data_IF_924416648085
#
_entry.id   IF_924416648085
#
_cell.length_a   1.000
_cell.length_b   1.000
_cell.length_c   1.000
_cell.angle_alpha   90.00
_cell.angle_beta   90.00
_cell.angle_gamma   90.00
#
_symmetry.space_group_name_H-M   'P 1'
#
loop_
_entity.id
_entity.type
_entity.pdbx_description
1 polymer ?
#
# COMPACT_ATOMS: atom_id res chain seq x y z
N UNK A 1 -24.39 16.72 -0.45
CA UNK A 1 -24.05 16.03 0.76
C UNK A 1 -23.40 16.33 1.67
N UNK A 2 -22.86 16.29 3.07
CA UNK A 2 -22.14 16.75 4.09
C UNK A 2 -21.69 15.05 4.54
N UNK A 3 -20.15 15.13 3.89
CA UNK A 3 -19.71 13.26 4.28
C UNK A 3 -18.21 13.83 5.04
N UNK A 4 -18.17 12.80 6.12
CA UNK A 4 -16.72 12.70 6.61
C UNK A 4 -15.49 11.86 6.03
N UNK A 5 -14.72 12.02 5.96
CA UNK A 5 -13.36 11.26 6.01
C UNK A 5 -12.59 11.35 6.65
N UNK A 6 -12.45 9.84 7.34
CA UNK A 6 -11.47 9.84 8.49
C UNK A 6 -9.96 9.22 8.26
N UNK A 7 -9.03 10.25 8.45
CA UNK A 7 -7.96 9.65 7.33
C UNK A 7 -7.28 10.62 6.59
N UNK A 8 -5.87 11.22 6.48
CA UNK A 8 -5.50 11.70 5.42
C UNK A 8 -4.12 11.13 4.49
N UNK A 9 -4.50 9.77 4.68
CA UNK A 9 -3.39 9.21 3.58
C UNK A 9 -3.76 9.24 2.56
N UNK A 10 -3.47 7.98 1.65
CA UNK A 10 -3.48 8.18 0.26
C UNK A 10 -4.63 7.68 -0.28
N UNK A 11 -5.43 6.60 0.58
CA UNK A 11 -6.70 6.55 0.66
C UNK A 11 -7.76 7.53 0.60
N UNK A 12 -7.63 8.03 2.40
CA UNK A 12 -8.63 8.76 2.45
C UNK A 12 -8.03 10.34 1.83
N UNK A 13 -7.37 11.09 1.41
CA UNK A 13 -7.29 12.59 0.56
C UNK A 13 -7.97 11.77 -0.34
N UNK A 14 -7.47 10.76 -1.69
CA UNK A 14 -7.93 10.64 -2.48
C UNK A 14 -9.49 10.80 -2.93
N UNK A 15 -10.02 10.28 -2.05
CA UNK A 15 -11.58 9.57 -2.13
C UNK A 15 -12.30 11.25 -1.48
N UNK A 16 -11.66 11.72 -0.68
CA UNK A 16 -12.43 12.93 -0.23
C UNK A 16 -12.49 14.45 -1.48
N UNK A 17 -11.09 14.08 -1.92
CA UNK A 17 -10.69 14.87 -3.26
C UNK A 17 -11.85 14.36 -4.07
N UNK A 18 -12.31 13.37 -4.40
CA UNK A 18 -13.45 12.99 -5.67
C UNK A 18 -14.90 13.49 -5.31
N UNK A 19 -14.59 13.11 -3.66
CA UNK A 19 -16.08 13.20 -3.30
C UNK A 19 -16.29 14.87 -3.27
N UNK A 20 -15.42 15.79 -3.14
CA UNK A 20 -15.29 16.86 -2.48
C UNK A 20 -16.06 17.77 -4.09
N UNK A 21 -16.01 16.93 -4.97
CA UNK A 21 -16.48 17.93 -6.53
C UNK A 21 -17.88 18.09 -6.31
N UNK A 22 -18.30 17.56 -6.04
CA UNK A 22 -20.03 17.49 -5.83
C UNK A 22 -20.57 17.37 -4.07
N UNK A 23 -19.70 17.29 -3.13
CA UNK A 23 -20.15 17.32 -1.75
C UNK A 23 -19.49 18.09 -1.10
N UNK A 24 -19.98 19.03 0.12
CA UNK A 24 -19.17 18.85 1.06
C UNK A 24 -18.60 17.93 1.53
N UNK A 25 -17.24 17.93 2.27
CA UNK A 25 -16.68 16.94 2.55
C UNK A 25 -15.58 17.64 3.74
N UNK A 26 -15.70 17.13 4.98
CA UNK A 26 -14.77 17.32 6.07
C UNK A 26 -13.87 16.10 6.16
N UNK A 27 -12.48 16.08 6.02
CA UNK A 27 -11.49 15.35 5.93
C UNK A 27 -10.90 15.20 7.60
N UNK A 28 -10.82 14.23 8.19
CA UNK A 28 -10.83 14.48 10.12
C UNK A 28 -9.40 13.40 9.46
N UNK A 29 -8.10 14.53 10.68
CA UNK A 29 -6.72 14.08 10.67
C UNK A 29 -6.17 14.56 11.83
N UNK A 30 -5.70 13.58 13.16
CA UNK A 30 -5.11 13.90 14.06
C UNK A 30 -4.05 14.87 13.93
N UNK A 31 -3.24 14.61 13.20
CA UNK A 31 -2.23 15.19 12.75
C UNK A 31 -2.18 16.73 12.08
N UNK A 32 -2.23 17.79 13.27
CA UNK A 32 -1.98 19.39 12.46
C UNK A 32 -1.48 19.90 11.40
N UNK A 33 -0.45 19.12 11.13
CA UNK A 33 0.82 19.65 10.21
C UNK A 33 -0.01 19.19 8.67
N UNK A 34 -0.45 18.04 8.46
CA UNK A 34 -1.63 17.55 7.80
C UNK A 34 -2.37 18.45 7.37
N UNK A 35 -3.51 18.87 8.63
CA UNK A 35 -4.30 20.15 8.17
C UNK A 35 -4.39 20.79 7.78
N UNK A 36 -3.21 21.62 8.38
CA UNK A 36 -2.76 22.97 8.10
C UNK A 36 -2.73 22.88 6.18
N UNK A 37 -1.54 21.48 5.28
CA UNK A 37 -0.97 21.64 4.65
C UNK A 37 -2.52 21.72 3.28
N UNK A 38 -3.62 20.71 3.82
CA UNK A 38 -4.47 19.95 2.77
C UNK A 38 -5.41 21.84 2.59
N UNK A 39 -5.69 22.47 3.97
CA UNK A 39 -6.00 23.70 3.91
C UNK A 39 -5.64 24.55 3.41
N UNK A 40 -3.77 24.90 3.52
CA UNK A 40 -3.36 25.82 2.44
C UNK A 40 -3.29 25.29 0.87
N UNK A 41 -4.12 24.15 0.53
CA UNK A 41 -4.14 23.51 -0.56
C UNK A 41 -2.47 22.77 -1.24
N UNK A 42 -2.26 22.17 0.05
CA UNK A 42 -0.89 21.70 -0.37
C UNK A 42 -1.45 19.99 0.08
N UNK A 43 -0.43 19.36 -0.38
CA UNK A 43 -0.43 17.47 -0.35
C UNK A 43 0.27 17.54 0.90
N UNK A 44 -0.46 16.55 1.42
CA UNK A 44 1.01 15.97 2.76
C UNK A 44 1.64 14.83 2.86
N UNK A 45 1.51 14.26 1.11
CA UNK A 45 1.88 12.98 0.75
C UNK A 45 2.37 12.92 -0.26
N UNK A 46 2.73 12.45 -1.40
CA UNK A 46 4.07 12.30 -2.30
C UNK A 46 2.74 11.64 -3.49
N UNK A 47 1.77 12.32 -4.44
CA UNK A 47 1.59 12.26 -5.09
C UNK A 47 1.28 13.08 -5.95
N UNK A 48 1.77 13.64 -7.26
CA UNK A 48 1.60 14.16 -8.10
C UNK A 48 0.07 14.69 -8.59
N UNK A 49 -0.84 13.68 -8.64
CA UNK A 49 -2.32 13.93 -9.05
C UNK A 49 -2.98 14.61 -7.76
N UNK A 50 -2.75 14.08 -6.47
CA UNK A 50 -3.55 15.31 -5.33
C UNK A 50 -2.80 16.46 -5.62
N UNK A 51 -1.22 16.58 -5.81
CA UNK A 51 -0.74 18.19 -5.75
C UNK A 51 -1.78 19.01 -6.51
N UNK A 52 -1.66 18.64 -7.86
CA UNK A 52 -2.23 19.48 -8.81
C UNK A 52 -3.55 19.43 -8.91
N UNK A 53 -4.37 18.28 -8.10
CA UNK A 53 -5.91 18.82 -7.72
C UNK A 53 -6.01 19.73 -6.41
N UNK A 54 -5.43 19.88 -5.75
CA UNK A 54 -5.34 20.58 -4.74
C UNK A 54 -5.11 22.02 -4.91
N UNK A 55 -4.12 22.35 -5.93
CA UNK A 55 -3.75 23.46 -6.45
C UNK A 55 -4.76 24.48 -7.55
N UNK A 56 -5.63 23.30 -7.82
CA UNK A 56 -7.04 23.46 -8.61
C UNK A 56 -8.29 24.52 -7.94
N UNK A 57 -8.19 24.25 -7.08
CA UNK A 57 -8.99 24.72 -5.95
C UNK A 57 -10.53 24.60 -6.23
N UNK A 58 -11.10 23.90 -7.51
CA UNK A 58 -12.37 23.74 -7.71
C UNK A 58 -13.34 22.78 -6.69
N UNK A 59 -13.46 22.48 -5.29
CA UNK A 59 -13.55 21.31 -4.99
C UNK A 59 -13.95 21.82 -3.32
N UNK A 60 -15.05 21.09 -2.52
CA UNK A 60 -15.54 22.17 -1.54
C UNK A 60 -15.04 20.59 -0.26
N UNK A 61 -13.70 20.94 0.03
CA UNK A 61 -13.20 20.29 0.85
C UNK A 61 -12.49 21.50 2.14
N UNK A 62 -12.46 20.77 3.32
CA UNK A 62 -12.21 21.05 4.37
C UNK A 62 -11.47 20.42 5.39
N UNK A 63 -10.37 20.45 5.99
CA UNK A 63 -9.37 19.55 6.84
C UNK A 63 -10.18 19.83 7.91
N UNK A 64 -9.72 18.74 9.46
CA UNK A 64 -10.31 19.59 10.74
C UNK A 64 -9.60 18.50 11.24
N UNK A 65 -9.02 18.72 12.84
CA UNK A 65 -8.62 17.54 13.55
C UNK A 65 -10.07 17.59 14.89
N UNK A 66 -10.95 18.42 14.45
CA UNK A 66 -12.15 18.23 15.06
C UNK A 66 -13.57 17.61 14.82
N UNK A 67 -13.13 15.69 15.77
CA UNK A 67 -14.07 14.99 15.42
C UNK A 67 -15.15 15.19 15.31
N UNK A 68 -15.92 15.70 16.35
CA UNK A 68 -17.04 16.05 16.74
C UNK A 68 -18.06 17.29 15.52
N UNK A 69 -17.05 18.32 15.21
CA UNK A 69 -17.49 18.87 14.20
C UNK A 69 -17.67 18.05 12.63
N UNK A 70 -16.87 17.24 12.54
CA UNK A 70 -16.76 16.03 11.32
C UNK A 70 -18.11 15.32 11.25
N UNK A 71 -18.49 14.79 11.92
CA UNK A 71 -19.22 13.51 12.02
C UNK A 71 -20.64 14.00 12.46
N UNK A 72 -20.73 15.14 12.87
CA UNK A 72 -22.21 15.34 13.56
C UNK A 72 -23.58 15.76 13.06
N UNK A 73 -23.11 16.01 11.48
CA UNK A 73 -23.98 16.11 10.26
C UNK A 73 -23.62 15.59 9.36
N UNK A 74 -22.47 14.49 9.64
CA UNK A 74 -22.23 13.56 8.15
C UNK A 74 -23.50 12.68 7.99
N UNK A 75 -23.86 12.88 6.04
CA UNK A 75 -24.77 11.70 6.03
C UNK A 75 -23.80 10.23 6.11
N UNK A 76 -22.32 10.52 5.46
CA UNK A 76 -21.85 9.56 5.47
C UNK A 76 -20.32 9.53 6.02
N UNK A 77 -19.66 8.76 6.37
CA UNK A 77 -18.44 8.45 6.92
C UNK A 77 -17.68 7.60 6.48
N UNK A 78 -16.88 7.85 5.39
CA UNK A 78 -15.91 7.27 4.89
C UNK A 78 -14.32 7.21 6.20
N UNK A 79 -14.23 5.53 6.10
CA UNK A 79 -13.28 5.32 7.13
C UNK A 79 -11.74 4.75 6.35
N UNK A 80 -11.56 5.44 6.24
CA UNK A 80 -9.66 5.35 5.93
C UNK A 80 -8.87 5.42 6.63
N UNK A 81 -8.02 4.90 7.68
CA UNK A 81 -7.22 4.96 8.60
C UNK A 81 -6.19 4.07 8.67
N UNK A 82 -5.01 3.78 9.13
CA UNK A 82 -3.92 3.01 8.98
C UNK A 82 -4.65 1.58 10.27
N UNK A 83 -4.04 0.63 9.40
CA UNK A 83 -4.49 -0.68 9.68
C UNK A 83 -3.35 -1.50 9.90
N UNK A 84 -2.11 -0.84 10.85
CA UNK A 84 -0.64 -1.81 10.75
C UNK A 84 -1.02 -3.38 11.10
N UNK A 85 0.29 -4.05 10.70
CA UNK A 85 0.08 -5.16 11.26
C UNK A 85 1.29 -5.56 12.19
N UNK A 86 0.92 -6.31 13.45
CA UNK A 86 1.46 -6.52 14.81
C UNK A 86 1.70 -7.88 15.04
N UNK A 87 3.30 -8.12 14.66
CA UNK A 87 3.97 -9.72 14.36
C UNK A 87 3.86 -9.88 15.86
N UNK A 88 3.70 -9.28 17.02
CA UNK A 88 3.23 -9.68 18.10
C UNK A 88 2.13 -10.39 18.49
N UNK A 89 0.99 -9.71 17.85
CA UNK A 89 0.09 -10.82 17.88
C UNK A 89 -0.53 -11.31 16.57
N UNK A 90 0.51 -11.07 15.56
CA UNK A 90 0.02 -11.70 14.29
C UNK A 90 -1.40 -11.59 13.77
N UNK A 91 -1.97 -9.84 13.67
CA UNK A 91 -3.02 -9.56 13.00
C UNK A 91 -2.75 -8.25 13.12
N UNK A 92 -3.71 -7.81 12.04
CA UNK A 92 -4.12 -6.02 11.87
C UNK A 92 -4.25 -5.47 13.35
N UNK A 93 -3.99 -4.10 13.59
CA UNK A 93 -4.14 -3.06 14.44
C UNK A 93 -5.47 -2.49 13.90
N UNK A 94 -6.62 -3.14 14.62
CA UNK A 94 -7.45 -2.44 13.82
C UNK A 94 -8.16 -1.59 15.21
N UNK A 95 -7.32 -1.11 16.03
CA UNK A 95 -7.94 0.12 17.30
C UNK A 95 -8.17 1.64 16.76
N UNK A 96 -7.94 1.74 15.73
CA UNK A 96 -8.01 3.24 15.01
C UNK A 96 -9.42 2.98 14.22
N UNK A 97 -9.78 2.18 13.84
CA UNK A 97 -10.51 1.88 13.00
C UNK A 97 -12.23 1.68 13.73
N UNK A 98 -11.93 1.04 14.61
CA UNK A 98 -12.98 0.59 15.99
C UNK A 98 -13.25 1.88 16.72
N UNK A 99 -12.49 2.73 17.48
CA UNK A 99 -12.23 4.29 17.28
C UNK A 99 -12.94 5.19 16.75
N UNK A 100 -12.79 4.93 15.65
CA UNK A 100 -13.22 6.24 14.37
C UNK A 100 -15.16 5.70 14.53
N UNK A 101 -15.31 4.48 14.32
CA UNK A 101 -16.65 3.10 13.97
C UNK A 101 -17.46 4.30 15.60
N UNK A 102 -16.98 4.03 17.05
CA UNK A 102 -17.54 4.03 18.50
C UNK A 102 -18.21 5.74 18.45
N UNK A 103 -16.74 6.76 18.00
CA UNK A 103 -16.92 7.76 17.33
C UNK A 103 -18.49 8.33 16.96
N UNK A 104 -18.07 7.99 15.76
CA UNK A 104 -19.15 8.06 14.66
C UNK A 104 -20.86 7.73 15.32
N UNK A 105 -20.88 6.26 15.68
CA UNK A 105 -21.98 5.83 16.28
C UNK A 105 -22.70 6.86 17.77
N UNK A 106 -21.71 7.24 18.53
CA UNK A 106 -22.23 8.14 19.78
C UNK A 106 -22.34 9.11 19.05
N UNK A 107 -21.78 9.97 18.21
CA UNK A 107 -22.06 11.19 17.62
C UNK A 107 -23.07 11.45 17.09
N UNK A 108 -23.45 10.47 15.99
CA UNK A 108 -24.41 10.30 14.88
C UNK A 108 -24.79 8.98 14.03
N UNK A 109 -25.97 8.70 15.14
CA UNK A 109 -26.42 7.20 14.88
C UNK A 109 -27.18 6.87 13.38
N UNK A 110 -27.15 8.45 12.74
CA UNK A 110 -27.86 8.33 11.35
C UNK A 110 -26.57 8.14 10.00
N UNK A 111 -25.59 8.46 10.08
CA UNK A 111 -24.34 8.01 9.13
C UNK A 111 -24.57 6.81 9.35
N UNK A 112 -24.51 6.81 7.65
CA UNK A 112 -23.48 5.60 6.97
C UNK A 112 -22.13 5.59 7.16
N UNK A 113 -21.74 4.77 7.69
CA UNK A 113 -20.25 4.36 8.06
C UNK A 113 -20.01 3.54 6.54
N UNK A 114 -18.73 3.78 5.91
CA UNK A 114 -18.08 2.68 4.78
C UNK A 114 -16.48 2.77 4.94
N UNK A 115 -15.92 1.49 5.31
CA UNK A 115 -15.13 1.05 5.73
C UNK A 115 -14.26 0.78 4.63
N UNK A 116 -13.35 1.47 4.33
CA UNK A 116 -12.01 1.64 3.02
C UNK A 116 -10.72 1.26 3.98
N UNK A 117 -10.64 1.17 4.72
CA UNK A 117 -9.45 0.14 5.56
C UNK A 117 -9.19 -1.19 5.41
N UNK A 118 -8.55 -1.82 5.07
CA UNK A 118 -7.79 -2.98 4.79
C UNK A 118 -8.00 -3.67 6.63
N UNK A 119 -9.37 -4.45 6.26
CA UNK A 119 -9.38 -5.16 7.63
C UNK A 119 -9.06 -6.68 7.78
N UNK A 120 -9.57 -7.23 9.37
CA UNK A 120 -9.58 -9.30 8.89
C UNK A 120 -10.71 -9.49 8.42
N UNK A 121 -11.12 -10.36 7.76
CA UNK A 121 -12.50 -10.86 7.77
C UNK A 121 -13.34 -11.44 8.92
N UNK A 122 -14.66 -10.99 8.71
CA UNK A 122 -15.78 -11.00 9.74
C UNK A 122 -15.70 -9.73 10.78
N UNK A 123 -14.36 -8.56 10.25
CA UNK A 123 -14.39 -7.54 11.11
C UNK A 123 -15.72 -6.68 11.10
N UNK A 124 -16.49 -6.11 9.47
CA UNK A 124 -17.66 -5.76 9.91
C UNK A 124 -18.54 -6.26 10.61
N UNK A 125 -18.68 -7.21 10.79
CA UNK A 125 -20.17 -8.28 11.30
C UNK A 125 -19.52 -8.08 13.32
N UNK A 126 -18.45 -8.32 13.51
CA UNK A 126 -17.61 -8.16 14.90
C UNK A 126 -18.56 -6.59 15.37
N UNK A 127 -17.82 -5.79 14.39
CA UNK A 127 -17.97 -4.19 14.90
C UNK A 127 -19.27 -3.67 14.92
N UNK A 128 -20.38 -4.31 13.56
CA UNK A 128 -21.39 -4.04 14.15
C UNK A 128 -22.42 -4.27 15.13
N UNK A 129 -22.14 -5.65 15.84
CA UNK A 129 -22.63 -6.39 16.87
C UNK A 129 -21.72 -5.14 18.01
N UNK A 130 -20.63 -5.22 18.21
CA UNK A 130 -20.55 -4.63 19.22
C UNK A 130 -20.69 -2.72 19.27
N UNK A 131 -21.12 -1.72 18.16
CA UNK A 131 -21.40 -0.79 18.55
C UNK A 131 -22.72 -0.56 18.15
N UNK A 132 -23.87 -2.18 18.25
CA UNK A 132 -25.11 -2.24 18.02
C UNK A 132 -25.54 -0.87 16.90
N UNK A 133 -24.85 -1.10 15.45
CA UNK A 133 -25.27 -0.32 14.66
C UNK A 133 -25.29 -1.26 13.07
N UNK A 134 -26.58 -1.46 12.28
CA UNK A 134 -26.62 -1.49 11.18
C UNK A 134 -26.24 -1.03 9.79
N UNK A 135 -25.62 0.19 10.34
CA UNK A 135 -25.35 1.16 9.08
C UNK A 135 -23.65 1.12 9.01
N UNK A 136 -22.69 -0.13 9.14
CA UNK A 136 -21.34 -0.34 8.75
C UNK A 136 -21.33 -1.12 7.37
N UNK A 137 -20.84 -0.41 6.17
CA UNK A 137 -20.49 -1.48 4.88
C UNK A 137 -18.91 -1.58 4.98
N UNK A 138 -18.68 -1.85 3.99
CA UNK A 138 -17.13 -2.26 3.67
C UNK A 138 -16.94 -2.27 2.03
N UNK A 139 -16.05 -1.20 1.48
CA UNK A 139 -15.52 -1.12 0.50
C UNK A 139 -14.64 -0.93 0.45
N UNK A 140 -13.55 -2.23 0.05
CA UNK A 140 -12.36 -2.38 -0.34
C UNK A 140 -11.65 -1.07 -1.13
N UNK A 141 -10.32 -0.68 -1.08
CA UNK A 141 -9.68 0.06 -2.09
C UNK A 141 -8.87 -0.83 -2.64
N UNK A 142 -8.53 -0.54 -4.10
CA UNK A 142 -7.47 -1.54 -4.89
C UNK A 142 -6.39 -0.51 -5.04
N UNK A 143 -6.47 1.15 -5.22
CA UNK A 143 -5.54 2.01 -5.41
C UNK A 143 -4.08 1.79 -5.17
N UNK A 144 -2.83 2.15 -6.22
CA UNK A 144 -2.02 2.32 -5.46
C UNK A 144 -1.08 3.45 -5.49
N UNK A 145 -0.16 3.69 -3.86
CA UNK A 145 1.10 4.55 -3.54
C UNK A 145 1.64 5.27 -5.00
N UNK A 146 1.18 6.28 -4.89
CA UNK A 146 2.09 7.71 -6.14
C UNK A 146 0.74 7.64 -7.15
N UNK A 147 0.01 7.15 -7.26
CA UNK A 147 -0.66 7.12 -8.02
C UNK A 147 -2.57 7.21 -8.06
N UNK A 148 -2.61 7.24 -6.33
CA UNK A 148 -3.81 7.09 -5.98
C UNK A 148 -4.29 7.87 -6.53
N UNK A 149 -4.94 9.12 -6.74
CA UNK A 149 -5.74 10.20 -6.96
C UNK A 149 -6.14 9.64 -8.49
N UNK A 150 -5.30 9.17 -9.36
CA UNK A 150 -5.51 8.48 -10.79
C UNK A 150 -6.65 7.35 -10.58
N UNK A 151 -6.35 6.21 -9.73
CA UNK A 151 -6.75 4.92 -9.41
C UNK A 151 -8.03 4.87 -8.79
N UNK A 152 -8.66 6.11 -7.94
CA UNK A 152 -9.30 6.30 -7.57
C UNK A 152 -10.52 6.87 -8.22
N UNK A 153 -9.99 8.15 -9.62
CA UNK A 153 -11.06 8.57 -10.75
C UNK A 153 -11.28 7.81 -11.66
N UNK A 154 -10.24 6.32 -11.53
CA UNK A 154 -10.51 5.61 -13.35
C UNK A 154 -10.32 4.18 -12.25
N UNK A 155 -11.71 3.89 -10.94
CA UNK A 155 -11.39 2.41 -10.26
C UNK A 155 -11.83 1.43 -11.11
N UNK A 156 -10.77 0.02 -11.11
CA UNK A 156 -11.04 -0.92 -11.79
C UNK A 156 -12.48 -1.83 -11.70
N UNK A 157 -12.70 -1.55 -10.24
CA UNK A 157 -14.09 -2.42 -9.60
C UNK A 157 -14.40 -1.65 -9.04
N UNK A 158 -15.12 -1.36 -8.16
CA UNK A 158 -16.28 -0.97 -7.09
C UNK A 158 -16.96 -2.34 -5.80
N UNK A 159 -16.72 -2.72 -4.93
CA UNK A 159 -17.27 -3.31 -4.23
C UNK A 159 -17.71 -3.04 -3.06
N UNK A 160 -19.09 -3.65 -3.01
CA UNK A 160 -19.94 -2.72 -1.41
C UNK A 160 -20.19 -4.11 -0.75
N UNK A 161 -19.63 -4.55 0.39
CA UNK A 161 -19.90 -5.62 1.38
C UNK A 161 -21.05 -4.76 2.47
N UNK A 162 -22.03 -5.73 2.61
CA UNK A 162 -23.21 -5.42 3.59
C UNK A 162 -23.27 -6.13 4.66
N UNK A 163 -23.80 -6.10 5.53
CA UNK A 163 -24.23 -7.14 7.00
C UNK A 163 -25.51 -7.69 6.46
N UNK A 164 -26.82 -7.29 5.74
CA UNK A 164 -27.94 -7.76 5.68
C UNK A 164 -27.86 -7.50 4.10
N UNK A 165 -29.25 -8.04 3.55
CA UNK A 165 -29.54 -7.65 1.98
C UNK A 165 -29.95 -5.83 1.69
N UNK A 166 -29.71 -5.14 2.90
CA UNK A 166 -29.64 -3.67 2.69
C UNK A 166 -29.18 -2.77 0.89
N UNK A 167 -30.02 -3.60 0.03
CA UNK A 167 -29.72 -3.13 -1.15
C UNK A 167 -29.77 -1.69 -1.73
N UNK A 168 -30.58 -0.88 -0.84
CA UNK A 168 -30.64 0.42 -1.02
C UNK A 168 -29.90 1.13 -0.77
N UNK A 169 -29.31 0.93 0.83
CA UNK A 169 -28.29 1.48 0.96
C UNK A 169 -26.98 1.57 0.30
N UNK A 170 -27.00 0.15 -0.21
CA UNK A 170 -25.69 -0.39 -0.73
C UNK A 170 -26.05 -0.11 -2.59
N UNK A 171 -27.27 0.43 -2.83
CA UNK A 171 -27.04 1.07 -4.04
C UNK A 171 -26.85 2.80 -4.31
N UNK A 172 -27.28 3.64 -2.86
CA UNK A 172 -27.13 4.67 -2.32
C UNK A 172 -25.13 4.91 -2.25
N UNK A 173 -24.31 4.55 -1.81
CA UNK A 173 -23.26 3.82 -1.62
C UNK A 173 -22.25 3.85 -2.87
N UNK A 174 -23.06 2.93 -3.77
CA UNK A 174 -22.29 2.60 -5.29
C UNK A 174 -22.30 4.18 -5.80
N UNK A 175 -23.53 5.28 -5.85
CA UNK A 175 -23.93 6.04 -6.54
C UNK A 175 -23.24 6.85 -6.27
N UNK A 176 -22.93 6.80 -4.87
CA UNK A 176 -21.65 8.27 -4.20
C UNK A 176 -20.07 8.22 -4.99
N UNK A 177 -20.23 6.80 -4.57
CA UNK A 177 -18.65 6.48 -4.84
C UNK A 177 -18.28 7.03 -6.53
N UNK A 178 -19.97 6.59 -7.45
CA UNK A 178 -19.63 6.58 -9.06
C UNK A 178 -19.90 8.21 -9.85
N UNK A 179 -20.46 8.95 -8.45
CA UNK A 179 -20.76 10.38 -9.12
C UNK A 179 -20.09 11.45 -9.57
N UNK A 180 -18.91 11.09 -9.38
CA UNK A 180 -17.77 11.86 -9.65
C UNK A 180 -16.88 11.37 -10.84
N UNK A 181 -16.70 10.07 -11.22
CA UNK A 181 -16.36 9.47 -11.87
C UNK A 181 -16.78 10.02 -13.53
N UNK A 182 -15.29 9.82 -14.59
CA UNK A 182 -15.68 9.77 -15.65
C UNK A 182 -16.42 8.38 -16.50
N UNK A 183 -16.18 7.62 -16.03
CA UNK A 183 -16.81 6.25 -16.70
C UNK A 183 -17.35 5.22 -14.94
N UNK A 184 -18.60 4.71 -15.21
CA UNK A 184 -19.14 3.62 -13.94
C UNK A 184 -17.99 1.94 -14.39
N UNK A 185 -17.36 2.33 -13.08
CA UNK A 185 -16.66 0.42 -13.10
C UNK A 185 -17.51 -0.52 -13.06
N UNK A 186 -17.04 -1.81 -13.27
CA UNK A 186 -17.83 -2.77 -12.62
C UNK A 186 -18.05 -2.96 -11.02
N UNK A 187 -19.29 -3.12 -10.79
CA UNK A 187 -19.96 -2.72 -9.75
C UNK A 187 -20.26 -4.35 -8.72
N UNK A 188 -19.90 -4.50 -7.51
CA UNK A 188 -20.19 -5.99 -6.80
C UNK A 188 -20.54 -5.75 -5.69
N UNK A 189 -21.88 -6.09 -5.12
CA UNK A 189 -22.62 -6.10 -4.40
C UNK A 189 -23.12 -7.66 -3.56
N UNK A 190 -22.14 -7.44 -2.21
CA UNK A 190 -22.19 -9.06 -1.54
C UNK A 190 -22.21 -8.91 -0.12
N UNK A 191 -22.20 -10.35 0.42
CA UNK A 191 -21.75 -9.98 2.09
C UNK A 191 -20.55 -9.51 1.78
N UNK A 192 -20.23 -8.21 3.79
CA UNK A 192 -19.07 -7.40 4.21
C UNK A 192 -18.13 -8.72 4.09
N UNK A 193 -17.99 -9.92 4.71
CA UNK A 193 -17.46 -10.98 5.21
C UNK A 193 -16.78 -11.39 3.58
N UNK A 194 -17.30 -11.28 2.95
CA UNK A 194 -16.75 -11.92 1.31
C UNK A 194 -16.51 -10.76 0.90
N UNK A 195 -16.56 -9.42 0.87
CA UNK A 195 -15.93 -8.80 0.72
C UNK A 195 -14.12 -7.83 1.15
N UNK A 196 -14.35 -8.31 2.61
CA UNK A 196 -13.16 -8.00 3.01
C UNK A 196 -12.36 -9.09 2.52
N UNK A 197 -12.57 -10.73 3.01
CA UNK A 197 -11.79 -11.58 1.73
C UNK A 197 -11.41 -11.22 0.75
N UNK A 198 -12.34 -10.43 -0.73
CA UNK A 198 -11.71 -10.02 -1.66
C UNK A 198 -10.77 -9.13 -2.12
N UNK A 199 -10.46 -8.60 -0.79
CA UNK A 199 -9.15 -7.12 -0.78
C UNK A 199 -7.94 -7.96 -0.20
N UNK A 200 -8.03 -9.19 0.47
CA UNK A 200 -6.95 -10.08 1.13
C UNK A 200 -6.28 -11.17 -0.04
N UNK A 201 -7.28 -11.61 -0.53
CA UNK A 201 -6.96 -12.97 -1.55
C UNK A 201 -6.14 -11.83 -3.13
N UNK A 202 -7.23 -11.13 -3.57
CA UNK A 202 -6.54 -10.27 -4.47
C UNK A 202 -5.18 -9.54 -4.30
N UNK A 203 -5.06 -8.98 -2.69
CA UNK A 203 -3.35 -8.69 -2.70
C UNK A 203 -2.32 -9.75 -2.55
N UNK A 204 -2.69 -10.83 -1.75
CA UNK A 204 -1.94 -11.96 -2.20
C UNK A 204 -1.49 -13.01 -3.31
N UNK A 205 -3.01 -12.81 -4.30
CA UNK A 205 -2.83 -13.06 -5.56
C UNK A 205 -1.54 -12.22 -6.53
N UNK A 206 -1.22 -11.20 -5.75
CA UNK A 206 -0.62 -10.47 -6.46
C UNK A 206 1.01 -10.69 -5.85
N UNK A 207 0.86 -10.71 -4.60
CA UNK A 207 2.08 -11.22 -3.88
C UNK A 207 2.52 -12.88 -4.60
N UNK A 208 1.97 -13.45 -5.04
CA UNK A 208 1.92 -14.62 -5.50
C UNK A 208 2.51 -14.89 -6.79
N UNK A 209 2.30 -13.42 -7.72
CA UNK A 209 2.84 -13.75 -9.21
C UNK A 209 4.10 -12.97 -9.05
N UNK A 210 4.59 -11.93 -7.54
CA UNK A 210 6.19 -11.14 -8.08
C UNK A 210 6.89 -12.64 -7.40
N UNK A 211 6.19 -13.19 -6.42
CA UNK A 211 6.93 -14.19 -5.71
C UNK A 211 7.52 -15.56 -7.12
N UNK A 212 6.46 -15.81 -7.90
CA UNK A 212 6.48 -17.08 -8.98
C UNK A 212 7.60 -16.30 -9.98
N UNK A 213 7.79 -15.16 -10.00
CA UNK A 213 9.02 -14.00 -11.26
C UNK A 213 10.15 -13.60 -10.35
N UNK A 214 9.72 -13.78 -9.25
CA UNK A 214 11.06 -13.63 -8.20
C UNK A 214 12.02 -15.10 -8.25
N UNK A 215 10.62 -16.73 -8.43
CA UNK A 215 11.75 -17.51 -8.03
C UNK A 215 11.99 -18.07 -9.15
N UNK A 216 11.31 -17.93 -10.32
CA UNK A 216 11.89 -18.04 -12.10
C UNK A 216 13.38 -16.90 -12.20
N UNK A 217 13.25 -15.84 -11.82
CA UNK A 217 14.82 -15.34 -11.81
C UNK A 217 15.77 -16.04 -11.24
N UNK A 218 15.44 -16.60 -9.84
CA UNK A 218 16.29 -17.56 -9.19
C UNK A 218 16.65 -18.61 -9.79
N UNK A 219 16.35 -19.37 -10.14
CA UNK A 219 16.20 -20.35 -10.92
C UNK A 219 17.13 -19.99 -12.88
N UNK A 220 16.92 -18.92 -13.15
CA UNK A 220 17.58 -18.73 -14.41
C UNK A 220 18.88 -18.25 -13.77
N UNK A 221 18.69 -17.15 -12.58
CA UNK A 221 20.17 -16.83 -12.44
C UNK A 221 20.96 -18.07 -12.12
N UNK A 222 20.97 -19.18 -11.33
CA UNK A 222 21.63 -20.43 -10.57
C UNK A 222 22.29 -21.15 -11.93
N UNK A 223 21.14 -21.17 -13.41
CA UNK A 223 21.16 -22.22 -14.35
C UNK A 223 22.26 -21.08 -15.36
N UNK A 224 22.36 -20.02 -15.33
CA UNK A 224 23.16 -18.96 -15.81
C UNK A 224 22.31 -18.76 -17.21
N UNK A 225 21.24 -18.52 -17.51
CA UNK A 225 19.75 -18.58 -18.02
C UNK A 225 19.79 -16.82 -18.15
N UNK A 226 19.46 -16.86 -19.09
CA UNK A 226 18.94 -15.33 -19.10
C UNK A 226 17.58 -15.26 -18.54
N UNK A 227 17.00 -14.43 -17.71
CA UNK A 227 15.90 -14.46 -17.09
C UNK A 227 14.81 -13.96 -17.71
N UNK A 228 15.48 -12.43 -18.45
CA UNK A 228 14.21 -11.28 -19.09
C UNK A 228 13.86 -12.34 -20.40
N UNK A 229 14.65 -13.22 -20.99
CA UNK A 229 13.53 -13.75 -22.41
C UNK A 229 12.99 -14.90 -21.97
N UNK A 230 13.07 -15.68 -20.58
CA UNK A 230 12.47 -16.54 -20.44
C UNK A 230 11.30 -15.97 -20.20
N UNK A 231 11.25 -14.87 -18.95
CA UNK A 231 10.12 -14.02 -18.47
C UNK A 231 9.23 -13.29 -19.38
N UNK A 232 9.42 -13.00 -20.51
CA UNK A 232 8.77 -12.53 -21.96
C UNK A 232 8.39 -13.62 -22.55
N UNK A 233 8.87 -14.66 -22.97
CA UNK A 233 8.48 -16.00 -23.63
C UNK A 233 7.12 -16.52 -22.85
N UNK A 234 7.29 -16.53 -21.13
CA UNK A 234 5.69 -17.05 -20.64
C UNK A 234 4.89 -16.13 -20.37
N UNK A 235 5.20 -14.49 -20.49
CA UNK A 235 4.51 -13.84 -20.49
C UNK A 235 3.25 -13.52 -21.82
N UNK A 236 4.24 -14.02 -23.16
CA UNK A 236 3.00 -14.07 -24.34
C UNK A 236 2.13 -14.46 -23.93
N UNK A 237 1.24 -15.39 -23.25
CA UNK A 237 0.60 -16.35 -23.20
C UNK A 237 -0.80 -15.05 -22.11
N UNK A 238 -1.70 -14.92 -22.61
CA UNK A 238 -2.43 -13.82 -22.42
C UNK A 238 -3.22 -14.26 -21.30
N UNK A 239 -2.98 -15.37 -20.84
CA UNK A 239 -3.32 -15.92 -19.92
C UNK A 239 -2.72 -15.46 -18.43
N UNK A 240 -1.26 -15.39 -18.41
CA UNK A 240 -0.47 -15.02 -18.04
C UNK A 240 0.03 -13.29 -17.98
N UNK A 241 -0.05 -12.81 -19.33
CA UNK A 241 0.08 -11.51 -19.25
C UNK A 241 1.20 -10.83 -18.32
N UNK A 242 1.91 -9.73 -18.54
CA UNK A 242 3.41 -8.75 -18.18
C UNK A 242 2.57 -8.01 -16.98
N UNK A 243 1.60 -8.81 -16.03
CA UNK A 243 1.42 -7.86 -14.68
C UNK A 243 2.30 -8.36 -13.86
N UNK A 244 2.80 -7.66 -13.11
CA UNK A 244 3.64 -7.79 -11.55
C UNK A 244 4.45 -8.95 -12.45
N UNK A 245 5.19 -8.89 -12.96
CA UNK A 245 6.36 -10.10 -13.88
C UNK A 245 7.80 -9.49 -13.81
N UNK A 246 7.88 -8.05 -13.43
CA UNK A 246 9.57 -7.58 -13.31
C UNK A 246 10.14 -8.50 -11.48
N UNK A 247 10.70 -9.09 -12.02
CA UNK A 247 11.95 -9.37 -10.36
C UNK A 247 12.01 -8.29 -9.68
N UNK A 248 12.04 -8.61 -8.44
CA UNK A 248 12.35 -7.65 -7.42
C UNK A 248 13.23 -8.01 -6.11
N UNK A 249 13.56 -7.50 -5.27
CA UNK A 249 14.23 -8.20 -4.25
C UNK A 249 13.06 -9.06 -3.08
N UNK A 250 12.02 -9.09 -3.53
CA UNK A 250 10.91 -9.57 -2.69
C UNK A 250 9.75 -8.83 -2.95
N UNK A 251 8.14 -9.26 -2.87
CA UNK A 251 7.12 -8.47 -2.95
C UNK A 251 7.38 -7.48 -1.63
N UNK A 252 6.93 -6.19 -1.36
CA UNK A 252 6.68 -5.16 -0.63
C UNK A 252 6.24 -3.83 -0.41
N UNK A 253 6.66 -2.73 -0.50
CA UNK A 253 5.41 -1.61 0.09
C UNK A 253 4.18 -1.90 1.28
N UNK A 254 3.47 -1.19 1.49
CA UNK A 254 2.70 -1.29 2.68
C UNK A 254 1.95 -2.18 2.75
N UNK A 255 1.19 -3.11 2.09
CA UNK A 255 -0.30 -3.38 1.26
C UNK A 255 0.04 -4.85 0.95
N UNK A 256 1.27 -5.43 0.29
CA UNK A 256 1.27 -6.87 -0.07
C UNK A 256 1.64 -7.69 1.28
N UNK A 257 2.59 -7.37 1.93
CA UNK A 257 3.70 -8.51 2.87
C UNK A 257 2.55 -7.83 4.32
N UNK A 258 1.94 -7.16 4.40
CA UNK A 258 0.86 -7.28 5.84
C UNK A 258 -0.12 -7.83 5.54
N UNK A 259 -0.50 -8.01 3.76
CA UNK A 259 -2.93 -8.45 3.75
C UNK A 259 -2.32 -10.17 3.29
N UNK A 260 -0.81 -10.14 3.12
CA UNK A 260 -0.61 -11.61 2.94
C UNK A 260 -0.41 -12.68 4.17
N UNK A 261 0.13 -11.72 5.26
CA UNK A 261 0.61 -12.34 6.37
C UNK A 261 -1.14 -12.35 7.24
N UNK A 262 -1.84 -11.50 6.89
CA UNK A 262 -2.83 -11.62 7.66
C UNK A 262 -3.79 -13.06 6.86
N UNK A 263 -3.94 -12.55 5.61
CA UNK A 263 -4.83 -13.88 5.08
C UNK A 263 -4.01 -15.43 5.70
N UNK A 264 -2.76 -15.67 5.90
CA UNK A 264 -2.06 -17.01 6.24
C UNK A 264 -2.46 -16.82 7.62
N UNK A 265 -3.01 -15.58 8.39
CA UNK A 265 -3.57 -16.39 9.65
C UNK A 265 -5.05 -16.46 9.68
N UNK A 266 -6.14 -16.12 8.66
CA UNK A 266 -6.68 -16.41 8.98
C UNK A 266 -7.21 -17.76 7.93
N UNK A 267 -6.37 -18.65 7.64
CA UNK A 267 -6.34 -19.63 7.33
C UNK A 267 -6.03 -20.88 8.34
N UNK A 268 -5.79 -20.22 9.45
CA UNK A 268 -5.42 -21.03 10.83
C UNK A 268 -6.72 -22.35 11.05
N UNK A 269 -6.66 -23.50 10.95
CA UNK A 269 -7.04 -24.42 10.92
C UNK A 269 -7.76 -25.31 9.51
N UNK A 270 -7.46 -24.34 8.30
CA UNK A 270 -8.38 -24.65 7.06
C UNK A 270 -6.85 -25.39 6.31
N UNK A 271 -7.18 -26.43 5.37
CA UNK A 271 -6.08 -26.99 4.43
C UNK A 271 -5.57 -25.79 3.63
N UNK A 272 -4.44 -25.85 3.85
CA UNK A 272 -3.64 -24.76 2.74
C UNK A 272 -2.49 -25.25 2.90
N UNK A 273 -1.70 -24.77 1.37
CA UNK A 273 0.26 -24.64 1.04
C UNK A 273 0.51 -23.47 0.57
N UNK A 274 -0.23 -23.37 -0.61
CA UNK A 274 -0.26 -21.99 -1.49
C UNK A 274 0.44 -20.76 -0.81
N UNK A 275 -0.98 -20.65 0.21
CA UNK A 275 -0.63 -19.29 0.91
C UNK A 275 0.08 -18.94 2.19
N UNK A 276 0.70 -19.97 2.81
CA UNK A 276 1.89 -19.93 3.39
C UNK A 276 2.97 -19.92 2.79
N UNK A 277 3.19 -20.45 1.31
CA UNK A 277 4.54 -20.35 0.75
C UNK A 277 4.95 -19.13 0.05
N UNK A 278 3.50 -18.75 -0.08
CA UNK A 278 3.82 -17.49 -0.39
C UNK A 278 4.66 -16.07 0.40
N UNK A 279 4.17 -16.24 1.58
CA UNK A 279 4.66 -15.65 2.95
C UNK A 279 6.24 -16.28 2.92
N UNK A 280 7.11 -17.47 2.85
CA UNK A 280 7.92 -18.29 3.11
C UNK A 280 9.12 -17.97 1.77
N UNK A 281 8.26 -18.00 0.29
CA UNK A 281 9.01 -17.39 -0.78
C UNK A 281 9.36 -15.67 -0.54
N UNK A 282 8.89 -15.16 -0.03
CA UNK A 282 9.39 -14.02 0.20
C UNK A 282 10.65 -13.51 0.73
N UNK A 283 10.56 -14.50 2.33
CA UNK A 283 11.79 -14.51 2.94
C UNK A 283 12.56 -15.37 2.41
N UNK A 284 12.80 -16.34 1.60
CA UNK A 284 13.58 -17.30 0.66
C UNK A 284 14.27 -16.42 -0.09
N UNK A 285 13.84 -15.26 -0.62
CA UNK A 285 14.14 -14.47 -2.37
C UNK A 285 15.06 -13.23 -1.07
N UNK A 286 14.46 -13.15 -0.36
CA UNK A 286 15.70 -11.86 0.51
C UNK A 286 16.80 -12.58 1.06
N UNK A 287 16.88 -13.76 1.39
CA UNK A 287 17.85 -14.76 1.93
C UNK A 287 18.68 -15.05 0.55
N UNK A 288 18.00 -15.46 -0.58
CA UNK A 288 18.86 -15.40 -1.95
C UNK A 288 19.79 -14.19 -2.09
N UNK A 289 18.73 -13.07 -2.00
CA UNK A 289 19.77 -11.57 -2.35
C UNK A 289 20.88 -11.28 -1.18
N UNK A 290 20.29 -11.59 -0.32
CA UNK A 290 21.97 -11.24 0.83
C UNK A 290 23.01 -12.66 0.57
N UNK A 291 22.39 -13.47 -0.05
CA UNK A 291 23.86 -14.35 -0.36
C UNK A 291 24.47 -13.98 -1.79
N UNK A 292 23.47 -13.72 -2.89
CA UNK A 292 24.81 -13.22 -3.59
C UNK A 292 25.17 -12.11 -3.59
N UNK A 293 25.16 -10.42 -2.85
CA UNK A 293 25.69 -9.51 -2.55
C UNK A 293 27.01 -10.24 -1.83
N UNK A 294 26.90 -10.90 -0.64
CA UNK A 294 27.76 -12.14 -0.03
C UNK A 294 29.22 -12.34 -0.63
N UNK A 295 28.48 -12.89 -1.81
CA UNK A 295 29.80 -14.05 -2.66
C UNK A 295 30.58 -12.66 -3.30
N UNK A 296 29.78 -11.34 -3.61
CA UNK A 296 30.94 -10.19 -4.32
C UNK A 296 31.87 -10.21 -3.41
N UNK A 297 32.11 -10.13 -1.65
CA UNK A 297 32.73 -10.13 -0.75
C UNK A 297 33.12 -8.76 -0.14
N UNK A 298 31.66 -7.67 -0.36
CA UNK A 298 31.93 -6.56 -0.08
C UNK A 298 32.49 -6.35 1.11
N UNK A 299 33.07 -5.47 1.73
CA UNK A 299 33.29 -4.29 3.38
C UNK A 299 31.84 -3.53 3.05
N UNK A 300 31.73 -2.54 2.17
CA UNK A 300 30.69 -1.80 2.37
C UNK A 300 29.54 -1.51 1.47
N UNK A 301 28.42 -2.31 1.50
CA UNK A 301 26.94 -1.73 1.00
C UNK A 301 26.53 -0.49 0.57
N UNK A 302 26.30 0.06 -0.21
CA UNK A 302 25.99 1.62 -0.38
C UNK A 302 24.35 0.91 -1.15
N UNK A 303 23.42 1.32 -0.31
CA UNK A 303 21.46 1.38 -0.69
C UNK A 303 21.84 2.44 -1.31
N UNK A 304 21.39 2.55 -2.69
CA UNK A 304 20.10 2.67 -3.33
C UNK A 304 18.49 3.26 -3.89
N UNK A 305 18.30 4.19 -2.55
CA UNK A 305 16.97 4.48 -2.63
C UNK A 305 16.16 2.98 -1.71
N UNK A 306 15.42 3.26 -1.02
CA UNK A 306 14.73 2.65 0.34
C UNK A 306 13.58 2.26 -0.19
N UNK A 307 12.86 2.82 -1.24
CA UNK A 307 11.79 3.26 -1.53
C UNK A 307 12.01 1.90 -2.85
N UNK A 308 10.51 0.79 -2.74
CA UNK A 308 10.07 -0.17 -3.77
C UNK A 308 9.39 0.10 -5.18
N UNK A 309 8.97 1.36 -5.27
CA UNK A 309 7.56 1.79 -5.96
C UNK A 309 8.83 3.41 -6.62
N UNK A 310 8.29 3.64 -7.75
CA UNK A 310 8.89 4.63 -7.93
C UNK A 310 7.19 5.99 -7.69
N UNK A 311 7.40 7.14 -7.34
CA UNK A 311 6.65 7.87 -6.32
C UNK A 311 6.08 7.55 -5.38
N UNK A 312 6.37 6.64 -4.80
CA UNK A 312 6.32 6.20 -3.07
C UNK A 312 7.00 6.73 -1.97
N UNK A 313 6.66 7.18 -0.46
CA UNK A 313 7.17 7.91 0.10
C UNK A 313 7.38 6.89 1.39
N UNK A 314 6.67 5.51 1.10
CA UNK A 314 6.66 4.33 2.32
C UNK A 314 7.26 3.18 1.89
N UNK A 315 8.28 3.54 2.96
CA UNK A 315 9.65 2.11 3.08
C UNK A 315 9.62 1.24 4.08
N UNK A 316 8.94 1.76 4.94
CA UNK A 316 8.62 0.66 6.12
C UNK A 316 8.81 -0.83 6.11
N UNK A 317 7.74 -1.10 5.32
CA UNK A 317 7.65 -2.84 4.81
C UNK A 317 8.76 -2.82 3.41
N UNK A 318 9.68 -2.09 2.90
CA UNK A 318 10.19 -2.12 1.89
C UNK A 318 10.98 -3.41 1.87
N UNK A 319 11.70 -4.59 1.22
CA UNK A 319 12.18 -5.44 1.19
C UNK A 319 13.85 -5.45 1.14
N UNK A 320 14.17 -4.49 0.62
CA UNK A 320 15.63 -3.66 1.01
C UNK A 320 15.84 -3.51 2.61
N UNK A 321 14.97 -3.24 3.33
CA UNK A 321 14.88 -3.01 4.91
C UNK A 321 15.94 -4.30 5.66
N UNK A 322 14.46 -5.35 5.51
CA UNK A 322 15.43 -6.63 5.77
C UNK A 322 16.46 -6.90 4.95
N UNK A 323 16.77 -7.29 3.90
CA UNK A 323 18.42 -6.69 3.38
C UNK A 323 19.12 -6.17 4.29
N UNK A 324 18.96 -5.22 4.35
CA UNK A 324 19.97 -4.49 4.89
C UNK A 324 20.31 -4.87 6.26
N UNK A 325 18.96 -5.16 7.21
CA UNK A 325 19.41 -5.64 8.49
C UNK A 325 20.30 -7.38 8.62
N UNK A 326 19.73 -8.13 7.51
CA UNK A 326 20.55 -9.36 7.31
C UNK A 326 21.93 -9.06 6.91
N UNK A 327 22.46 -8.20 6.21
CA UNK A 327 23.55 -7.68 5.67
C UNK A 327 24.41 -6.96 6.81
N UNK A 328 23.71 -6.29 7.96
CA UNK A 328 24.64 -5.83 9.19
C UNK A 328 24.93 -6.97 10.03
N UNK A 329 23.83 -7.71 10.41
CA UNK A 329 24.51 -8.83 10.82
C UNK A 329 25.35 -10.05 10.55
N UNK A 330 25.74 -9.61 9.25
CA UNK A 330 27.28 -10.29 8.67
C UNK A 330 28.50 -9.54 8.88
N UNK A 331 28.08 -8.59 9.29
CA UNK A 331 29.17 -7.45 9.53
C UNK A 331 29.70 -6.61 8.70
N UNK A 332 28.32 -6.29 7.50
CA UNK A 332 29.08 -5.52 6.51
C UNK A 332 28.14 -4.11 6.87
N UNK A 333 29.15 -3.00 6.28
CA UNK A 333 29.05 -1.98 6.65
C UNK A 333 27.82 -1.11 5.61
N UNK A 334 26.61 -0.41 6.01
CA UNK A 334 25.50 -0.08 5.04
C UNK A 334 25.86 1.69 5.18
N UNK A 335 25.55 2.27 3.84
CA UNK A 335 25.41 3.73 3.45
C UNK A 335 24.18 3.46 2.87
N UNK A 336 23.39 4.64 3.14
CA UNK A 336 22.12 5.13 2.28
C UNK A 336 22.05 5.78 1.42
N UNK A 337 21.69 6.01 0.07
CA UNK A 337 21.26 7.02 -0.54
C UNK A 337 20.13 6.80 -0.35
N UNK A 338 19.39 8.41 -0.02
CA UNK A 338 17.49 8.43 -0.16
C UNK A 338 17.50 9.73 -0.39
N UNK A 339 17.16 10.24 -1.06
CA UNK A 339 16.63 11.96 -1.25
C UNK A 339 15.87 12.77 -0.84
N UNK A 340 15.05 11.53 -0.44
CA UNK A 340 13.06 11.92 0.76
C UNK A 340 14.00 11.72 2.20
N UNK A 341 15.43 11.25 2.50
CA UNK A 341 15.75 11.44 4.30
C UNK A 341 16.34 12.37 4.08
N UNK A 342 15.98 13.77 5.02
CA UNK A 342 16.64 15.03 5.45
C UNK A 342 17.66 14.62 7.16
N UNK A 343 18.74 14.18 6.79
CA UNK A 343 19.85 13.30 7.95
C UNK A 343 21.05 13.07 7.78
N UNK A 344 22.36 12.93 8.96
CA UNK A 344 22.95 12.08 8.72
C UNK A 344 22.81 10.55 8.94
N UNK A 345 21.68 10.02 9.19
CA UNK A 345 21.77 8.63 9.99
C UNK A 345 20.12 8.60 9.63
N UNK A 346 19.75 7.34 9.56
CA UNK A 346 18.58 6.54 9.64
C UNK A 346 18.38 5.20 10.42
N UNK A 347 17.88 4.83 11.29
CA UNK A 347 17.95 3.42 11.61
C UNK A 347 19.40 2.81 12.15
N UNK A 348 20.05 3.86 12.49
CA UNK A 348 21.45 3.50 12.77
C UNK A 348 22.36 2.98 11.72
N UNK A 349 22.26 3.49 10.22
CA UNK A 349 23.14 3.47 9.01
C UNK A 349 22.70 4.81 8.88
N UNK A 350 24.41 5.22 8.42
CA UNK A 350 24.76 5.91 7.10
C UNK A 350 24.12 7.09 6.62
N UNK A 351 23.59 8.12 6.01
CA UNK A 351 22.93 8.25 4.98
C UNK A 351 23.90 9.46 4.77
N UNK A 352 23.97 9.55 2.91
CA UNK A 352 24.62 10.63 2.63
C UNK A 352 23.42 11.19 1.69
N UNK A 353 23.96 12.56 1.31
CA UNK A 353 23.18 13.37 -0.14
C UNK A 353 23.54 13.16 -1.55
N UNK A 354 24.76 12.58 -1.29
CA UNK A 354 25.35 12.39 -2.61
C UNK A 354 25.33 11.18 -3.25
N UNK A 355 24.68 10.80 -4.46
CA UNK A 355 25.07 9.75 -5.27
C UNK A 355 26.56 9.21 -5.62
N UNK A 356 27.41 10.37 -5.84
CA UNK A 356 29.27 10.28 -6.14
C UNK A 356 29.72 9.53 -4.82
N UNK A 357 28.95 10.13 -3.34
CA UNK A 357 29.92 9.89 -2.53
C UNK A 357 29.30 8.43 -2.04
N UNK A 358 28.47 8.05 -2.27
CA UNK A 358 27.78 6.90 -1.94
C UNK A 358 28.51 5.46 -2.71
N UNK A 359 28.63 5.79 -4.00
CA UNK A 359 29.47 4.85 -5.20
C UNK A 359 31.20 5.28 -4.75
N UNK A 360 31.85 5.96 -4.38
CA UNK A 360 33.04 6.18 -3.90
C UNK A 360 33.24 5.36 -2.88
N UNK A 361 32.26 5.30 -1.70
CA UNK A 361 32.36 4.60 -0.66
C UNK A 361 31.95 3.32 -0.30
N UNK A 362 31.33 3.07 -1.24
CA UNK A 362 31.05 1.63 -1.40
C UNK A 362 31.45 0.55 -2.46
N UNK A 363 31.63 -0.87 -1.89
CA UNK A 363 32.69 -2.04 -2.93
C UNK A 363 31.18 -1.95 -3.83
N UNK A 364 30.07 -2.56 -3.27
CA UNK A 364 28.88 -2.48 -4.35
C UNK A 364 27.81 -1.78 -3.88
N UNK A 365 27.07 -1.38 -5.12
CA UNK A 365 25.87 -0.48 -4.98
C UNK A 365 24.14 -1.35 -5.34
N UNK A 366 23.31 -1.53 -4.29
CA UNK A 366 22.52 -2.40 -4.21
C UNK A 366 21.11 -1.65 -4.23
N UNK A 367 20.18 -1.77 -5.59
CA UNK A 367 19.64 -1.22 -5.80
C UNK A 367 18.06 -2.15 -6.75
N UNK A 368 16.67 -1.56 -5.74
CA UNK A 368 15.79 -2.61 -6.20
C UNK A 368 15.14 -2.03 -7.14
N UNK A 369 14.88 -0.69 -7.62
CA UNK A 369 14.91 -0.82 -8.85
C UNK A 369 16.29 0.04 -9.71
N UNK A 370 16.36 -0.11 -10.98
CA UNK A 370 17.36 0.71 -11.46
C UNK A 370 16.79 2.51 -12.29
N UNK A 371 17.75 3.43 -11.68
CA UNK A 371 17.12 4.76 -12.60
C UNK A 371 18.22 5.28 -14.17
N UNK A 372 18.86 5.84 -14.31
CA UNK A 372 19.55 6.60 -15.44
C UNK A 372 20.88 7.52 -14.87
N UNK A 373 20.13 7.80 -13.22
CA UNK A 373 21.46 8.11 -12.41
C UNK A 373 22.62 6.97 -12.10
N UNK A 374 22.39 5.54 -12.32
CA UNK A 374 22.97 4.76 -11.79
C UNK A 374 23.91 4.30 -13.07
N UNK A 375 23.65 4.99 -14.18
CA UNK A 375 24.51 4.34 -15.58
C UNK A 375 25.87 4.33 -15.45
N UNK A 376 26.53 5.38 -14.98
CA UNK A 376 27.35 6.19 -14.75
C UNK A 376 28.64 4.63 -13.69
N UNK A 377 27.61 3.96 -13.12
CA UNK A 377 28.17 2.92 -11.64
C UNK A 377 27.73 1.91 -11.88
N UNK A 378 27.45 0.94 -12.99
CA UNK A 378 26.45 -0.06 -13.54
C UNK A 378 27.64 -1.11 -13.41
N UNK A 379 28.96 -0.83 -13.00
CA UNK A 379 29.76 -2.03 -12.73
C UNK A 379 30.01 -2.40 -11.43
N UNK A 380 29.37 -1.07 -10.76
CA UNK A 380 29.53 -1.63 -8.80
C UNK A 380 27.75 -2.08 -8.75
N UNK A 381 27.01 -1.92 -9.44
CA UNK A 381 25.50 -2.32 -9.39
C UNK A 381 25.01 -3.69 -9.26
N UNK A 382 24.42 -4.25 -8.44
CA UNK A 382 23.36 -5.47 -8.08
C UNK A 382 21.77 -5.20 -8.13
N UNK A 383 21.54 -5.19 -9.40
CA UNK A 383 19.86 -5.48 -9.18
C UNK A 383 19.52 -6.33 -9.86
N UNK A 384 17.85 -6.77 -9.56
CA UNK A 384 17.39 -7.93 -10.18
C UNK A 384 15.85 -7.06 -11.01
N UNK A 385 16.33 -6.03 -11.21
CA UNK A 385 15.08 -5.34 -11.71
C UNK A 385 15.43 -5.54 -13.76
N UNK A 386 14.73 -6.39 -14.23
CA UNK A 386 14.63 -6.72 -15.68
C UNK A 386 14.35 -5.89 -16.65
N UNK A 387 13.23 -4.47 -16.16
CA UNK A 387 12.58 -3.82 -16.99
C UNK A 387 12.43 -2.84 -16.90
N UNK A 388 12.98 -1.98 -15.56
CA UNK A 388 12.70 -0.45 -15.26
C UNK A 388 11.48 -0.28 -15.00
N UNK A 389 10.58 -1.23 -14.69
CA UNK A 389 9.12 -0.71 -14.62
C UNK A 389 8.80 -1.25 -13.31
N UNK A 390 7.60 -1.09 -12.61
CA UNK A 390 6.79 -1.64 -11.26
C UNK A 390 5.39 -2.21 -11.68
#
# INVERSE_FOLDING_TARGET
MKIAVAGAGYVGLSNALILAKNNEVLLVDPDAEKVKLINGGESPIDDEGIRNFLQKGNFHLRATSNENEAYADASYVIVAVPTNYKEEIAKFDTSIVESVIEKVSRINKDAIIVIKSTVPVGFTKTISLKFNTSKVFFSPEFLREGRALFDCQHPSRIIIGALCDDREISHKIVDLLCESLDSRPPIQIMGATEAEAVKLFANTYLAMRVSYFNELDIYAEEKGLNAKDIIDGVCLDPRIGTHYNNPSFGYGGYCLPKDTKQLCVNYQGIPQNLISAIVDSNDTRKGYIVSKILQLKPRTVGIYRLIMKSQSDNFREASIMDIMRKLKLKGINIIIYEPILNGVSYCDYEVTDSLVALAEKSDVIVANRVTNELEPYKSKVYSRDLFGEN
#
